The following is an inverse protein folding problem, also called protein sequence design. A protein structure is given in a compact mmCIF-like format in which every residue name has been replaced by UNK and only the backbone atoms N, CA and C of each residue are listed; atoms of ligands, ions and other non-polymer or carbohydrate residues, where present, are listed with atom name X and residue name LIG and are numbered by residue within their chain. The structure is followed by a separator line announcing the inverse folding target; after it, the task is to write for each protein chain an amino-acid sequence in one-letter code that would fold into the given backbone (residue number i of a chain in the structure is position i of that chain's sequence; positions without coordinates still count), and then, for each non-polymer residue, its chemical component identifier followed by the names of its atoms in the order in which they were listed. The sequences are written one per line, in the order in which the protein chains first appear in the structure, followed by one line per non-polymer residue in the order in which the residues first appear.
data_IF_128711867983
#
_entry.id   IF_128711867983
#
_cell.length_a   1.000
_cell.length_b   1.000
_cell.length_c   1.000
_cell.angle_alpha   90.00
_cell.angle_beta   90.00
_cell.angle_gamma   90.00
#
_symmetry.space_group_name_H-M   'P 1'
#
loop_
_entity.id
_entity.type
_entity.pdbx_description
1 polymer ?
#
# COMPACT_ATOMS: atom_id res chain seq x y z
N UNK A 1 21.88 8.02 29.39
CA UNK A 1 21.72 6.83 28.01
C UNK A 1 20.37 7.69 27.86
N UNK A 2 20.30 8.27 26.32
CA UNK A 2 19.25 8.82 25.77
C UNK A 2 19.01 7.43 24.97
N UNK A 3 17.43 6.80 25.38
CA UNK A 3 16.92 6.10 24.09
C UNK A 3 16.37 7.00 22.95
N UNK A 4 16.99 5.91 21.60
CA UNK A 4 16.66 6.90 20.81
C UNK A 4 15.33 6.49 20.33
N UNK A 5 14.85 7.95 19.91
CA UNK A 5 13.03 8.15 19.22
C UNK A 5 12.57 6.84 18.09
N UNK A 6 12.13 6.27 17.89
CA UNK A 6 11.80 4.83 17.04
C UNK A 6 10.26 5.66 16.49
N UNK A 7 10.30 6.31 15.51
CA UNK A 7 9.48 6.63 14.44
C UNK A 7 8.43 5.77 13.85
N UNK A 8 6.99 6.57 13.86
CA UNK A 8 6.17 5.50 13.07
C UNK A 8 6.24 5.25 12.23
N UNK A 9 6.34 3.65 11.79
CA UNK A 9 6.46 2.66 10.65
C UNK A 9 5.14 3.26 9.62
N UNK A 10 4.44 3.28 10.35
CA UNK A 10 3.26 3.91 8.88
C UNK A 10 3.36 4.78 8.52
N UNK A 11 3.65 5.58 9.46
CA UNK A 11 3.64 6.96 9.30
C UNK A 11 5.12 7.44 7.68
N UNK A 12 5.92 6.66 7.38
CA UNK A 12 7.43 6.54 6.93
C UNK A 12 6.53 5.96 5.50
N UNK A 13 5.71 4.70 5.78
CA UNK A 13 5.14 4.43 4.77
C UNK A 13 4.38 4.61 4.15
N UNK A 14 3.70 6.01 4.71
CA UNK A 14 2.92 7.44 4.18
C UNK A 14 3.64 7.81 3.40
N UNK A 15 4.46 8.47 3.35
CA UNK A 15 5.39 9.31 2.88
C UNK A 15 5.97 8.94 1.63
N UNK A 16 6.55 7.87 1.83
CA UNK A 16 6.87 6.86 0.41
C UNK A 16 5.60 6.74 -0.27
N UNK A 17 4.53 6.26 0.07
CA UNK A 17 3.58 6.30 -0.50
C UNK A 17 2.90 7.15 -1.81
N UNK A 18 2.37 8.26 -1.03
CA UNK A 18 2.78 9.97 -1.28
C UNK A 18 3.61 9.97 -2.93
N UNK A 19 4.95 9.75 -2.11
CA UNK A 19 6.10 10.15 -3.28
C UNK A 19 5.55 9.48 -4.81
N UNK A 20 5.37 7.66 -4.17
CA UNK A 20 4.93 7.09 -5.24
C UNK A 20 3.63 7.62 -6.22
N UNK A 21 2.50 8.17 -5.73
CA UNK A 21 1.66 8.57 -6.09
C UNK A 21 1.50 9.69 -7.34
N UNK A 22 2.52 10.59 -6.76
CA UNK A 22 2.94 11.99 -7.30
C UNK A 22 2.74 11.68 -9.23
N UNK A 23 2.70 10.56 -9.45
CA UNK A 23 3.01 11.07 -11.00
C UNK A 23 1.25 10.30 -11.95
N UNK A 24 1.17 9.46 -10.64
CA UNK A 24 -0.70 9.32 -11.10
C UNK A 24 -2.08 10.17 -10.55
N UNK A 25 -1.16 11.46 -10.02
CA UNK A 25 -2.31 12.38 -10.03
C UNK A 25 -3.30 13.13 -10.75
N UNK A 26 -3.36 12.82 -11.80
CA UNK A 26 -4.45 13.33 -12.85
C UNK A 26 -5.23 11.86 -13.26
N UNK A 27 -4.82 11.18 -13.20
CA UNK A 27 -5.80 9.84 -13.32
C UNK A 27 -6.80 9.88 -12.08
N UNK A 28 -6.10 9.86 -10.69
CA UNK A 28 -6.66 9.97 -9.77
C UNK A 28 -7.55 10.58 -9.57
N UNK A 29 -7.62 12.01 -9.70
CA UNK A 29 -8.52 12.86 -9.87
C UNK A 29 -10.00 13.10 -11.15
N UNK A 30 -9.83 12.17 -11.75
CA UNK A 30 -10.16 11.28 -13.08
C UNK A 30 -11.50 10.62 -12.05
N UNK A 31 -10.86 9.52 -11.02
CA UNK A 31 -11.91 9.20 -10.07
C UNK A 31 -12.42 9.71 -9.78
N UNK A 32 -11.62 11.09 -8.36
CA UNK A 32 -12.30 11.76 -7.39
C UNK A 32 -13.48 12.17 -8.02
N UNK A 33 -13.51 12.89 -9.42
CA UNK A 33 -14.41 14.14 -9.99
C UNK A 33 -15.79 13.00 -9.61
N UNK A 34 -15.41 11.72 -10.66
CA UNK A 34 -16.59 10.68 -10.96
C UNK A 34 -16.96 10.46 -9.35
N UNK A 35 -16.51 9.89 -8.71
CA UNK A 35 -16.70 9.62 -7.18
C UNK A 35 -17.49 10.96 -6.46
N UNK A 36 -17.37 12.20 -6.75
CA UNK A 36 -17.77 13.49 -6.39
C UNK A 36 -19.41 12.92 -6.89
N UNK A 37 -19.41 13.29 -8.70
CA UNK A 37 -20.65 13.00 -9.26
C UNK A 37 -21.76 11.96 -8.73
N UNK A 38 -20.85 11.15 -8.86
CA UNK A 38 -22.15 9.72 -7.82
C UNK A 38 -22.32 9.76 -6.25
N UNK A 39 -21.83 11.05 -5.51
CA UNK A 39 -22.43 11.11 -4.38
C UNK A 39 -23.38 12.55 -4.75
N UNK A 40 -23.68 12.92 -5.49
CA UNK A 40 -25.04 13.87 -5.82
C UNK A 40 -25.90 12.85 -5.70
N UNK A 41 -27.74 13.71 -4.98
CA UNK A 41 -28.25 12.87 -4.39
C UNK A 41 -29.25 11.99 -5.85
N UNK A 42 -29.15 12.64 -6.99
CA UNK A 42 -29.98 11.92 -8.29
C UNK A 42 -29.13 10.87 -8.71
N UNK A 43 -27.69 10.68 -8.66
CA UNK A 43 -26.76 9.77 -8.95
C UNK A 43 -26.75 8.63 -7.97
N UNK A 44 -26.67 9.41 -6.48
CA UNK A 44 -26.49 8.07 -5.33
C UNK A 44 -28.11 7.98 -5.64
N UNK A 45 -29.46 8.43 -5.75
CA UNK A 45 -30.63 7.20 -6.14
C UNK A 45 -30.30 5.93 -7.07
N UNK A 46 -29.89 7.02 -8.65
CA UNK A 46 -29.53 5.68 -9.59
C UNK A 46 -28.86 4.46 -9.09
N UNK A 47 -27.92 5.05 -8.47
CA UNK A 47 -26.85 3.93 -7.52
C UNK A 47 -27.33 2.99 -6.92
N UNK A 48 -28.14 3.51 -5.90
CA UNK A 48 -28.78 2.73 -4.89
C UNK A 48 -29.81 1.78 -6.01
N UNK A 49 -30.65 1.75 -6.49
CA UNK A 49 -31.19 0.83 -7.44
C UNK A 49 -30.70 -0.34 -7.97
N UNK A 50 -28.99 -0.31 -8.42
CA UNK A 50 -28.41 -1.49 -8.87
C UNK A 50 -27.75 -1.88 -7.93
N UNK A 51 -26.98 -1.25 -6.74
CA UNK A 51 -26.00 -1.52 -5.44
C UNK A 51 -26.29 -0.87 -4.71
N UNK A 52 -25.97 -1.83 -3.62
CA UNK A 52 -25.87 -1.18 -1.69
C UNK A 52 -24.46 -0.67 -1.80
N UNK A 53 -23.57 -0.35 -2.33
CA UNK A 53 -22.36 0.03 -2.57
C UNK A 53 -21.91 1.53 -2.60
N UNK A 54 -21.41 2.41 -1.81
CA UNK A 54 -21.10 3.96 -1.98
C UNK A 54 -20.32 4.16 -2.60
N UNK A 55 -20.04 5.81 -3.40
CA UNK A 55 -19.03 6.48 -3.75
C UNK A 55 -18.04 6.31 -2.20
N UNK A 56 -16.83 6.59 -2.36
CA UNK A 56 -16.08 7.03 -1.61
C UNK A 56 -14.80 8.06 -2.25
N UNK A 57 -14.73 9.13 -1.04
CA UNK A 57 -14.00 10.03 -2.14
C UNK A 57 -12.26 9.59 -1.16
N UNK A 58 -11.34 9.98 -1.89
CA UNK A 58 -9.70 9.85 -1.49
C UNK A 58 -9.69 11.64 -0.32
N UNK A 59 -8.87 11.65 0.18
CA UNK A 59 -8.37 12.24 1.68
C UNK A 59 -6.57 12.92 1.01
N UNK A 60 -6.39 13.67 0.69
CA UNK A 60 -4.95 13.69 -0.10
C UNK A 60 -3.94 13.33 0.91
N UNK A 61 -3.87 13.70 2.93
CA UNK A 61 -3.28 13.83 3.38
C UNK A 61 -2.91 11.70 3.80
N UNK A 62 -3.91 10.93 3.25
CA UNK A 62 -3.93 9.57 4.00
C UNK A 62 -3.89 8.62 2.58
N UNK A 63 -2.73 8.13 1.88
CA UNK A 63 -2.68 7.32 1.05
C UNK A 63 -3.89 6.14 1.08
N UNK A 64 -4.17 5.96 2.04
CA UNK A 64 -5.18 4.24 2.27
C UNK A 64 -6.70 4.66 1.66
N UNK A 65 -7.18 6.18 1.88
CA UNK A 65 -7.96 7.09 1.54
C UNK A 65 -7.98 6.74 -0.40
N UNK A 66 -6.77 7.07 -0.69
CA UNK A 66 -6.92 7.01 -2.40
C UNK A 66 -6.91 5.39 -2.77
N UNK A 67 -6.72 4.33 -1.82
CA UNK A 67 -6.61 2.61 -2.41
C UNK A 67 -8.32 2.46 -2.21
N UNK A 68 -8.75 3.26 -0.74
CA UNK A 68 -10.32 2.69 -0.49
C UNK A 68 -11.23 3.19 -1.67
N UNK A 69 -10.39 4.55 -2.67
CA UNK A 69 -11.73 4.92 -3.46
C UNK A 69 -11.27 4.17 -4.46
N UNK A 70 -10.32 3.99 -4.96
CA UNK A 70 -9.85 2.93 -6.27
C UNK A 70 -10.52 1.94 -5.82
N UNK A 71 -10.14 0.71 -4.39
CA UNK A 71 -10.98 -0.36 -4.78
C UNK A 71 -12.60 -0.14 -5.29
N UNK A 72 -12.82 0.86 -4.01
CA UNK A 72 -14.56 1.26 -4.71
C UNK A 72 -14.94 1.60 -5.61
N UNK A 73 -14.19 1.97 -7.08
CA UNK A 73 -14.03 2.46 -7.87
C UNK A 73 -14.39 1.00 -8.80
N UNK A 74 -13.22 0.41 -8.68
CA UNK A 74 -13.67 -0.78 -9.41
C UNK A 74 -14.54 -1.73 -9.47
N UNK A 75 -15.51 -2.01 -7.91
CA UNK A 75 -16.31 -2.50 -7.73
C UNK A 75 -17.69 -1.87 -8.36
N UNK A 76 -17.84 -0.31 -7.86
CA UNK A 76 -18.76 0.36 -9.22
C UNK A 76 -18.78 0.23 -10.61
N UNK A 77 -17.60 -0.29 -11.42
CA UNK A 77 -17.88 0.13 -12.71
C UNK A 77 -18.03 -0.58 -13.37
N UNK A 78 -19.09 -1.85 -13.00
CA UNK A 78 -20.08 -2.48 -13.68
C UNK A 78 -21.62 -2.25 -13.58
N UNK A 79 -21.31 -1.41 -12.56
CA UNK A 79 -22.73 -0.25 -12.41
C UNK A 79 -23.05 1.02 -13.23
N UNK A 80 -22.35 1.23 -14.10
CA UNK A 80 -22.04 3.16 -14.78
C UNK A 80 -22.25 2.49 -15.74
N UNK A 81 -23.34 3.33 -16.48
CA UNK A 81 -23.07 3.48 -17.68
C UNK A 81 -22.65 4.09 -18.41
N UNK A 82 -21.71 3.61 -19.68
CA UNK A 82 -21.30 5.02 -20.74
C UNK A 82 -22.38 5.72 -21.36
N UNK A 83 -23.50 5.24 -21.40
CA UNK A 83 -25.11 5.79 -22.03
C UNK A 83 -25.75 6.52 -21.14
N UNK A 84 -25.40 6.66 -19.44
CA UNK A 84 -25.73 7.96 -18.70
C UNK A 84 -25.19 8.99 -19.30
N UNK A 85 -25.59 9.93 -20.06
CA UNK A 85 -25.03 11.89 -20.34
C UNK A 85 -24.45 11.94 -18.88
N UNK A 86 -24.99 12.11 -17.79
CA UNK A 86 -24.45 12.72 -16.36
C UNK A 86 -23.10 12.19 -15.72
N UNK A 87 -22.59 11.24 -16.66
CA UNK A 87 -21.42 10.26 -16.12
C UNK A 87 -20.60 9.90 -17.28
N UNK A 88 -21.39 9.84 -17.79
CA UNK A 88 -20.26 9.60 -19.66
C UNK A 88 -19.21 9.92 -19.78
N UNK A 89 -18.96 11.59 -19.72
CA UNK A 89 -17.82 12.27 -19.99
C UNK A 89 -16.77 12.04 -18.36
N UNK A 90 -17.05 11.91 -17.30
CA UNK A 90 -16.25 11.62 -16.07
C UNK A 90 -16.07 10.27 -16.62
N UNK A 91 -16.31 9.30 -16.87
CA UNK A 91 -15.67 7.60 -17.01
C UNK A 91 -14.55 7.99 -17.32
N UNK A 92 -13.22 7.28 -16.58
CA UNK A 92 -12.20 6.93 -16.68
C UNK A 92 -11.97 6.32 -18.64
N UNK A 93 -10.86 6.94 -19.53
CA UNK A 93 -11.04 6.49 -20.47
C UNK A 93 -9.95 4.93 -19.95
N UNK A 94 -10.30 4.24 -21.59
CA UNK A 94 -9.92 2.49 -21.53
C UNK A 94 -8.40 2.54 -20.89
N UNK A 95 -7.59 3.50 -21.41
CA UNK A 95 -5.85 3.75 -21.09
C UNK A 95 -5.60 4.44 -19.76
N UNK A 96 -6.89 5.27 -19.52
CA UNK A 96 -6.37 5.56 -17.46
C UNK A 96 -6.82 4.39 -16.85
N UNK A 97 -8.12 3.56 -17.01
CA UNK A 97 -8.25 2.73 -16.52
C UNK A 97 -7.47 1.43 -15.92
N UNK A 98 -6.98 0.84 -17.35
CA UNK A 98 -5.87 0.06 -17.33
C UNK A 98 -4.28 0.55 -16.47
N UNK A 99 -4.19 1.86 -16.48
CA UNK A 99 -3.08 2.75 -15.58
C UNK A 99 -3.69 2.25 -14.38
N UNK A 100 -4.47 2.27 -13.52
CA UNK A 100 -5.54 2.72 -12.61
C UNK A 100 -5.73 1.39 -11.72
N UNK A 101 -5.64 -0.15 -12.78
CA UNK A 101 -5.93 -1.15 -11.98
C UNK A 101 -4.26 -1.48 -12.07
N UNK A 102 -3.43 -1.24 -12.45
CA UNK A 102 -2.11 -1.74 -12.22
C UNK A 102 -1.49 -0.91 -11.54
N UNK A 103 -1.97 0.10 -10.99
CA UNK A 103 -1.55 1.11 -9.61
C UNK A 103 -2.21 0.49 -8.32
N UNK A 104 -3.58 -0.07 -8.34
CA UNK A 104 -4.28 -0.68 -7.42
C UNK A 104 -3.69 -2.29 -6.82
N UNK A 105 -3.42 -2.89 -8.61
CA UNK A 105 -2.91 -3.91 -7.85
C UNK A 105 -0.91 -3.61 -7.46
N UNK A 106 -0.34 -2.25 -7.33
CA UNK A 106 0.63 -2.18 -6.64
C UNK A 106 0.21 -1.75 -5.25
N UNK A 107 -0.59 -1.09 -5.01
CA UNK A 107 -0.93 -0.52 -3.63
C UNK A 107 -1.86 -1.70 -2.88
N UNK A 108 -2.04 -3.01 -3.60
CA UNK A 108 -2.41 -3.99 -2.36
C UNK A 108 -1.32 -4.58 -1.39
N UNK A 109 0.02 -4.83 -2.01
CA UNK A 109 1.18 -4.87 -1.46
C UNK A 109 1.69 -4.04 -0.02
N UNK A 110 1.36 -2.88 -0.46
CA UNK A 110 1.88 -1.68 0.84
C UNK A 110 0.32 -1.67 1.94
N UNK A 111 -0.56 -1.98 1.23
CA UNK A 111 -1.99 -1.75 1.81
C UNK A 111 -2.08 -3.24 3.07
N UNK A 112 -1.35 -4.42 2.50
CA UNK A 112 -1.43 -5.68 3.19
C UNK A 112 -0.26 -5.18 4.42
N UNK A 113 1.29 -5.03 4.40
CA UNK A 113 1.65 -4.05 4.88
C UNK A 113 1.47 -3.31 5.78
N UNK A 114 0.52 -2.17 5.57
CA UNK A 114 0.36 -1.33 6.57
C UNK A 114 -0.55 -1.78 7.64
N UNK A 115 -1.85 -3.05 7.33
CA UNK A 115 -2.86 -3.24 8.24
C UNK A 115 -2.04 -3.97 8.80
N UNK A 116 -0.72 -4.77 8.82
CA UNK A 116 0.09 -5.65 9.47
C UNK A 116 1.03 -4.71 10.60
N UNK A 117 1.49 -3.67 9.88
CA UNK A 117 2.39 -2.36 10.90
C UNK A 117 1.17 -2.37 11.80
N UNK A 118 -0.13 -2.10 12.00
CA UNK A 118 -1.20 -1.51 12.89
C UNK A 118 -1.70 -2.69 13.92
N UNK A 119 -1.06 -3.97 13.65
CA UNK A 119 -1.52 -5.23 14.59
C UNK A 119 -0.82 -5.00 16.07
N UNK A 120 -1.00 -4.96 17.04
CA UNK A 120 -1.01 -4.56 18.39
C UNK A 120 0.24 -6.24 18.95
N UNK A 121 0.01 -7.16 17.88
CA UNK A 121 1.22 -8.14 18.62
C UNK A 121 2.39 -7.93 17.65
N UNK A 122 2.85 -7.18 16.60
CA UNK A 122 3.65 -6.76 15.78
C UNK A 122 5.21 -6.49 16.49
N UNK A 123 6.02 -7.12 16.48
CA UNK A 123 7.40 -6.38 16.88
C UNK A 123 8.20 -5.63 16.11
N UNK A 124 9.22 -4.73 16.71
CA UNK A 124 10.08 -3.85 15.76
C UNK A 124 10.85 -5.03 14.64
N UNK A 125 11.35 -6.18 15.26
CA UNK A 125 12.10 -7.21 14.26
C UNK A 125 11.20 -7.27 12.94
N UNK A 126 9.69 -7.67 13.18
CA UNK A 126 8.38 -8.05 12.43
C UNK A 126 8.36 -7.05 11.26
N UNK A 127 8.44 -5.72 12.08
CA UNK A 127 8.47 -4.11 10.94
C UNK A 127 9.27 -4.55 10.47
N UNK A 128 10.66 -4.60 10.37
CA UNK A 128 11.92 -4.31 9.84
C UNK A 128 11.70 -5.61 8.46
N UNK A 129 11.47 -6.85 8.72
CA UNK A 129 11.35 -7.84 7.78
C UNK A 129 10.36 -7.13 6.45
N UNK A 130 9.25 -6.74 7.17
CA UNK A 130 8.00 -6.00 6.26
C UNK A 130 8.61 -5.11 5.25
N UNK A 131 9.82 -4.19 5.76
CA UNK A 131 10.13 -3.06 5.12
C UNK A 131 11.18 -3.69 4.04
N UNK A 132 11.59 -4.55 4.65
CA UNK A 132 13.42 -5.40 3.82
C UNK A 132 12.44 -6.13 2.76
N UNK A 133 10.99 -6.76 3.12
CA UNK A 133 10.65 -7.57 1.77
C UNK A 133 9.48 -7.04 0.97
N UNK A 134 9.17 -5.26 1.69
CA UNK A 134 8.84 -4.47 0.53
C UNK A 134 10.14 -3.87 -0.48
N UNK A 135 11.37 -3.60 0.04
CA UNK A 135 12.24 -2.98 -0.55
C UNK A 135 12.84 -4.16 -1.15
N UNK A 136 12.62 -5.46 -1.70
CA UNK A 136 13.10 -6.21 -2.31
C UNK A 136 12.01 -6.13 -3.55
N UNK A 137 10.56 -5.43 -3.29
CA UNK A 137 9.56 -5.18 -4.48
C UNK A 137 9.45 -4.10 -5.25
N UNK A 138 9.56 -3.17 -4.21
CA UNK A 138 10.36 -1.74 -4.70
C UNK A 138 10.55 -1.10 -4.06
N UNK A 139 12.24 -1.30 -4.67
CA UNK A 139 13.32 -0.14 -4.19
C UNK A 139 13.08 1.17 -4.16
N UNK A 140 12.29 1.54 -4.93
CA UNK A 140 12.08 2.69 -5.01
C UNK A 140 11.41 3.69 -3.66
N UNK A 141 10.76 3.23 -2.87
CA UNK A 141 10.75 3.15 -1.45
C UNK A 141 11.95 3.89 -0.46
N UNK A 142 12.82 3.06 -0.56
CA UNK A 142 14.44 3.19 0.26
C UNK A 142 14.49 4.60 0.59
N UNK A 143 14.35 5.87 -0.02
CA UNK A 143 14.48 6.73 0.54
C UNK A 143 13.97 7.35 1.94
N UNK A 144 12.47 6.62 2.13
CA UNK A 144 11.67 6.32 3.21
C UNK A 144 11.86 5.22 4.48
N UNK A 145 11.96 4.31 3.91
CA UNK A 145 12.12 2.92 4.66
C UNK A 145 13.49 1.99 5.06
N UNK A 146 14.65 2.82 3.94
CA UNK A 146 15.79 2.34 4.69
C UNK A 146 16.54 3.54 5.51
N UNK A 147 17.14 2.26 6.60
CA UNK A 147 17.77 3.04 7.96
C UNK A 147 18.81 4.28 7.91
N UNK A 148 19.92 4.06 6.73
CA UNK A 148 20.44 5.08 6.57
C UNK A 148 19.92 6.72 5.97
N UNK A 149 18.52 6.68 5.91
CA UNK A 149 17.45 7.82 5.84
C UNK A 149 17.03 8.47 7.16
N UNK A 150 17.76 7.91 8.44
CA UNK A 150 17.08 8.02 9.46
C UNK A 150 18.08 8.47 10.75
N UNK A 151 19.29 7.87 10.48
CA UNK A 151 20.42 8.01 11.75
C UNK A 151 21.20 9.41 11.10
N UNK A 152 21.53 10.08 12.17
CA UNK A 152 22.63 10.68 11.89
C UNK A 152 23.85 10.28 11.86
N UNK A 153 24.96 11.02 11.20
CA UNK A 153 26.55 10.61 11.00
C UNK A 153 26.66 9.76 12.96
N UNK A 154 26.65 11.09 13.75
CA UNK A 154 26.70 10.33 15.07
C UNK A 154 26.23 9.00 15.64
N UNK A 155 24.76 9.02 15.34
CA UNK A 155 23.66 8.04 15.80
C UNK A 155 24.23 6.42 15.11
N UNK A 156 24.30 6.59 13.83
CA UNK A 156 25.25 5.63 13.06
C UNK A 156 25.74 4.88 13.89
N UNK A 157 27.53 6.03 14.00
CA UNK A 157 29.05 6.04 14.76
C UNK A 157 28.45 5.03 16.13
N UNK A 158 27.46 5.71 16.81
CA UNK A 158 27.08 4.74 18.02
C UNK A 158 26.15 3.25 17.95
N UNK A 159 26.25 3.00 16.83
CA UNK A 159 25.17 1.92 16.87
C UNK A 159 25.78 0.66 15.66
N UNK A 160 27.14 1.33 15.51
CA UNK A 160 28.28 0.31 14.58
C UNK A 160 28.45 -0.66 15.39
N UNK A 161 28.78 -0.69 17.11
CA UNK A 161 29.42 -1.97 17.70
C UNK A 161 28.13 -2.55 17.76
N UNK A 162 26.72 -2.60 17.38
CA UNK A 162 25.36 -3.54 17.31
C UNK A 162 24.80 -3.82 16.21
N UNK A 163 25.30 -3.36 14.99
CA UNK A 163 24.67 -3.60 13.57
C UNK A 163 25.50 -5.40 13.60
N UNK A 164 24.68 -6.02 13.29
CA UNK A 164 24.90 -7.45 12.88
C UNK A 164 25.07 -7.50 11.53
N UNK A 165 26.12 -8.22 10.95
CA UNK A 165 27.00 -8.23 9.68
C UNK A 165 26.09 -9.52 9.18
N UNK A 166 25.26 -9.38 8.17
CA UNK A 166 24.26 -10.27 7.40
C UNK A 166 25.07 -11.19 7.38
N UNK A 167 25.65 -12.39 7.50
CA UNK A 167 25.79 -13.59 6.46
C UNK A 167 24.88 -14.46 6.53
N UNK A 168 24.89 -14.80 4.70
CA UNK A 168 24.17 -15.95 4.26
C UNK A 168 23.03 -15.13 3.61
N UNK A 169 22.68 -14.93 2.50
CA UNK A 169 21.62 -14.98 0.99
C UNK A 169 21.05 -15.95 1.59
N UNK A 170 19.62 -16.19 1.88
CA UNK A 170 18.80 -17.35 1.44
C UNK A 170 18.28 -17.59 0.50
N UNK A 171 18.47 -18.29 -0.15
CA UNK A 171 17.92 -19.07 -1.60
C UNK A 171 16.22 -19.13 -1.75
N UNK A 172 16.37 -19.05 -2.66
CA UNK A 172 14.44 -18.84 -3.55
C UNK A 172 14.23 -20.11 -3.57
N UNK A 173 13.38 -21.29 -1.82
CA UNK A 173 12.70 -21.79 -2.52
C UNK A 173 10.85 -21.02 -2.52
N UNK A 174 10.30 -21.88 -3.12
CA UNK A 174 9.22 -21.64 -4.03
C UNK A 174 7.78 -21.77 -2.74
N UNK A 175 7.52 -21.48 -1.75
CA UNK A 175 6.17 -22.05 -1.23
C UNK A 175 5.22 -22.28 -2.08
N UNK A 176 4.46 -22.78 -1.65
CA UNK A 176 2.69 -23.59 -2.37
C UNK A 176 1.99 -22.39 -1.60
N UNK A 177 1.69 -21.51 -2.24
CA UNK A 177 0.70 -20.00 -1.66
C UNK A 177 -0.68 -20.58 -1.99
N UNK A 178 -1.36 -20.69 -0.94
CA UNK A 178 -3.01 -20.64 -1.13
C UNK A 178 -3.71 -19.23 -1.30
N UNK A 179 -4.51 -18.89 -2.21
CA UNK A 179 -5.05 -17.57 -2.38
C UNK A 179 -5.30 -16.57 -1.70
N UNK A 180 -5.34 -16.93 -0.03
CA UNK A 180 -6.31 -16.16 1.23
C UNK A 180 -5.14 -15.47 1.94
N UNK A 181 -3.52 -16.03 1.61
CA UNK A 181 -2.44 -14.91 2.55
C UNK A 181 -2.10 -13.90 1.95
N UNK A 182 -1.80 -12.91 2.67
CA UNK A 182 -1.50 -11.73 2.79
C UNK A 182 -0.06 -11.76 2.11
N UNK A 183 0.88 -10.46 1.77
CA UNK A 183 1.97 -10.59 0.94
C UNK A 183 2.83 -10.13 2.52
N UNK A 184 1.96 -9.27 3.65
CA UNK A 184 2.74 -9.51 5.26
C UNK A 184 3.27 -10.68 5.39
N UNK A 185 2.11 -11.32 5.56
CA UNK A 185 2.38 -13.16 6.13
C UNK A 185 2.85 -13.88 5.07
N UNK A 186 3.48 -13.81 4.13
CA UNK A 186 4.14 -14.42 3.23
C UNK A 186 5.80 -14.16 3.42
N UNK A 187 5.99 -12.31 3.98
CA UNK A 187 7.74 -12.10 3.97
C UNK A 187 7.48 -12.85 5.79
N UNK A 188 7.01 -12.88 6.41
CA UNK A 188 7.10 -13.19 8.00
C UNK A 188 7.47 -14.75 8.09
N UNK A 189 6.32 -15.44 7.28
CA UNK A 189 6.36 -17.14 6.94
C UNK A 189 7.70 -17.27 6.74
N UNK A 190 8.61 -16.59 5.40
CA UNK A 190 9.98 -16.86 4.92
C UNK A 190 10.73 -17.24 6.08
N UNK A 191 10.65 -15.79 7.29
CA UNK A 191 11.53 -16.11 8.08
C UNK A 191 11.37 -17.57 8.97
N UNK A 192 9.98 -17.65 9.51
CA UNK A 192 9.78 -19.11 10.45
C UNK A 192 10.30 -20.04 9.65
N UNK A 193 10.52 -20.02 8.23
CA UNK A 193 10.94 -21.42 7.62
C UNK A 193 12.09 -21.34 7.93
N UNK A 194 13.37 -20.48 7.66
CA UNK A 194 14.28 -20.20 7.73
C UNK A 194 14.94 -19.82 8.87
N UNK A 195 14.12 -20.10 9.95
CA UNK A 195 14.42 -20.47 11.62
C UNK A 195 14.59 -21.67 11.96
N UNK A 196 13.99 -23.08 11.11
CA UNK A 196 13.88 -24.27 11.30
C UNK A 196 15.02 -24.62 11.12
N UNK A 197 15.88 -25.81 11.69
CA UNK A 197 16.78 -26.02 11.41
C UNK A 197 16.12 -27.10 10.19
N UNK A 198 16.81 -27.61 9.23
CA UNK A 198 16.68 -28.99 8.45
C UNK A 198 17.13 -29.92 9.12
N UNK A 199 15.58 -31.15 9.09
CA UNK A 199 16.12 -32.20 9.93
C UNK A 199 17.03 -32.83 8.49
#
# INVERSE_FOLDING_TARGET
MKVPLVGCGNHRLNLAVRDFLRPHESALEEVQQLMRKLRTLNQAAKLRVKTPLVPVLRQDTRWSSTFSMLDRYFRLREFLSADDEDIADLLPSRSVHRKLEDLLSKLRFVESISKKLQSDDLTLLDARDLFDGLLEQRPSFSNYLCDSALLTAEEAEELEPFKVVEGSSISTETVSSTAKEGFADRIQKRRKVAAEPSM
#
